data_IF_675327350712
#
_entry.id   IF_675327350712
#
_cell.length_a   1.000
_cell.length_b   1.000
_cell.length_c   1.000
_cell.angle_alpha   90.00
_cell.angle_beta   90.00
_cell.angle_gamma   90.00
#
_symmetry.space_group_name_H-M   'P 1'
#
loop_
_entity.id
_entity.type
_entity.pdbx_description
1 polymer ?
#
# COMPACT_ATOMS: atom_id res chain seq x y z
N UNK A 1 15.33 29.75 -8.25
CA UNK A 1 14.22 29.17 -7.28
C UNK A 1 14.29 27.68 -7.06
N UNK A 2 14.75 27.03 -6.41
CA UNK A 2 14.73 25.68 -6.01
C UNK A 2 13.54 24.91 -6.31
N UNK A 3 13.14 23.81 -7.21
CA UNK A 3 12.07 22.98 -7.32
C UNK A 3 11.97 22.31 -6.09
N UNK A 4 11.17 22.52 -5.46
CA UNK A 4 10.90 21.53 -3.79
C UNK A 4 10.88 20.00 -4.57
N UNK A 5 12.19 19.55 -3.67
CA UNK A 5 12.08 17.92 -4.05
C UNK A 5 10.95 16.55 -3.60
N UNK A 6 9.97 17.32 -4.32
CA UNK A 6 8.74 16.20 -3.98
C UNK A 6 8.75 14.42 -4.43
N UNK A 7 8.66 13.52 -3.69
CA UNK A 7 8.69 12.04 -3.46
C UNK A 7 7.60 11.99 -4.24
N UNK A 8 7.19 11.52 -5.53
CA UNK A 8 6.00 10.58 -5.61
C UNK A 8 5.78 9.26 -5.20
N UNK A 9 4.65 9.48 -3.89
CA UNK A 9 4.46 8.16 -3.86
C UNK A 9 3.05 7.77 -3.84
N UNK A 10 2.66 6.46 -4.05
CA UNK A 10 1.11 5.55 -4.08
C UNK A 10 0.47 6.53 -2.28
N UNK A 11 -0.51 6.41 -2.47
CA UNK A 11 -0.97 7.21 -1.28
C UNK A 11 -1.64 5.71 -0.54
N UNK A 12 -1.98 6.04 0.23
CA UNK A 12 -1.94 5.11 2.02
C UNK A 12 -3.35 3.73 1.73
N UNK A 13 -4.23 4.64 0.88
CA UNK A 13 -5.58 4.57 0.55
C UNK A 13 -5.59 3.44 -0.31
N UNK A 14 -5.07 3.10 -1.29
CA UNK A 14 -4.50 2.05 -1.92
C UNK A 14 -4.56 0.73 -1.70
N UNK A 15 -3.59 0.79 -0.53
CA UNK A 15 -3.40 -0.09 0.23
C UNK A 15 -4.68 -1.12 1.63
N UNK A 16 -5.06 -0.15 1.97
CA UNK A 16 -6.28 0.37 2.19
C UNK A 16 -7.39 -0.75 1.74
N UNK A 17 -7.73 -0.06 0.98
CA UNK A 17 -8.87 -0.65 -0.29
C UNK A 17 -8.27 -2.48 -0.51
N UNK A 18 -7.17 -2.39 -1.16
CA UNK A 18 -6.61 -3.88 -1.40
C UNK A 18 -6.95 -4.88 0.02
N UNK A 19 -6.41 -4.19 1.13
CA UNK A 19 -6.59 -4.72 2.22
C UNK A 19 -8.16 -5.10 2.73
N UNK A 20 -8.48 -4.26 2.77
CA UNK A 20 -10.11 -4.72 2.76
C UNK A 20 -11.39 -5.20 2.18
N UNK A 21 -10.55 -5.23 0.97
CA UNK A 21 -11.41 -6.22 0.32
C UNK A 21 -10.82 -7.72 -0.08
N UNK A 22 -9.22 -7.75 0.50
CA UNK A 22 -8.91 -9.14 0.50
C UNK A 22 -9.18 -9.59 1.76
N UNK A 23 -9.55 -8.94 2.97
CA UNK A 23 -9.94 -9.85 4.18
C UNK A 23 -11.65 -9.53 4.17
N UNK A 24 -12.25 -8.60 3.80
CA UNK A 24 -13.80 -8.80 3.94
C UNK A 24 -14.62 -9.19 3.06
N UNK A 25 -14.18 -9.31 1.76
CA UNK A 25 -14.83 -9.89 0.06
C UNK A 25 -13.88 -11.02 0.05
N UNK A 26 -12.66 -11.43 -0.03
CA UNK A 26 -12.45 -12.58 -0.89
C UNK A 26 -11.80 -13.76 0.52
N UNK A 27 -11.58 -13.60 1.40
CA UNK A 27 -11.04 -14.00 2.51
C UNK A 27 -12.31 -15.22 2.56
N UNK A 28 -13.72 -14.83 3.10
CA UNK A 28 -14.16 -15.91 3.86
C UNK A 28 -14.62 -16.25 2.48
N UNK A 29 -14.81 -15.96 1.14
CA UNK A 29 -15.17 -17.22 0.03
C UNK A 29 -14.36 -18.24 -0.01
N UNK A 30 -12.92 -17.93 0.15
CA UNK A 30 -11.76 -18.46 0.22
C UNK A 30 -11.62 -19.71 1.35
N UNK A 31 -11.83 -19.09 2.59
CA UNK A 31 -12.13 -19.88 3.46
C UNK A 31 -13.04 -20.70 3.26
N UNK A 32 -14.17 -20.83 2.53
CA UNK A 32 -15.31 -21.95 2.39
C UNK A 32 -15.11 -22.63 1.22
N UNK A 33 -14.93 -22.30 0.05
CA UNK A 33 -14.46 -22.84 -1.01
C UNK A 33 -13.33 -23.18 -1.84
N UNK A 34 -12.36 -22.71 -1.19
CA UNK A 34 -11.06 -22.68 -1.49
C UNK A 34 -9.52 -23.16 -0.46
N UNK A 35 -10.08 -23.68 0.51
CA UNK A 35 -9.77 -23.48 1.62
C UNK A 35 -7.83 -24.26 1.62
N UNK A 36 -7.97 -24.87 -0.04
CA UNK A 36 -6.23 -25.38 -0.58
C UNK A 36 -5.39 -24.08 -0.50
N UNK A 37 -5.91 -22.60 -0.83
CA UNK A 37 -5.44 -21.58 -1.16
C UNK A 37 -5.74 -20.71 -0.09
N UNK A 38 -6.26 -21.10 1.47
CA UNK A 38 -6.67 -20.04 2.45
C UNK A 38 -5.12 -19.38 2.48
N UNK A 39 -3.45 -20.46 2.77
CA UNK A 39 -2.49 -20.18 3.07
C UNK A 39 -1.99 -18.59 2.27
N UNK A 40 -1.79 -19.05 1.26
CA UNK A 40 -1.62 -17.74 0.18
C UNK A 40 -1.84 -17.03 0.13
N UNK A 41 -3.71 -17.00 0.06
CA UNK A 41 -4.01 -15.79 0.74
C UNK A 41 -3.74 -14.84 2.04
N UNK A 42 -3.46 -15.30 3.10
CA UNK A 42 -2.80 -15.20 4.35
C UNK A 42 -1.82 -14.46 3.90
N UNK A 43 -0.69 -15.17 3.18
CA UNK A 43 0.56 -14.58 2.68
C UNK A 43 0.12 -13.60 1.60
N UNK A 44 -0.51 -12.95 1.26
CA UNK A 44 -0.52 -11.69 0.13
C UNK A 44 -0.89 -10.93 1.31
N UNK A 45 -2.32 -10.68 2.09
CA UNK A 45 -2.34 -10.19 3.40
C UNK A 45 -1.56 -9.36 3.76
N UNK A 46 -0.53 -10.38 4.77
CA UNK A 46 0.66 -10.52 5.03
C UNK A 46 1.76 -9.58 4.16
N UNK A 47 1.89 -9.79 2.98
CA UNK A 47 2.73 -9.26 1.68
C UNK A 47 2.29 -8.18 2.14
N UNK A 48 1.08 -7.56 1.55
CA UNK A 48 0.53 -6.10 1.74
C UNK A 48 0.94 -5.30 2.88
N UNK A 49 0.56 -5.96 3.50
CA UNK A 49 0.72 -4.91 5.61
C UNK A 49 2.24 -4.57 5.21
N UNK A 50 2.75 -5.85 4.83
CA UNK A 50 4.36 -5.80 5.05
C UNK A 50 4.95 -4.32 4.21
N UNK A 51 4.76 -4.11 2.58
CA UNK A 51 4.61 -3.28 1.92
C UNK A 51 4.42 -1.90 2.24
N UNK A 52 2.94 -1.52 2.82
CA UNK A 52 2.60 -0.30 3.49
C UNK A 52 3.76 0.20 4.69
N UNK A 53 4.10 -0.71 5.35
CA UNK A 53 4.57 -0.11 6.74
C UNK A 53 6.06 0.19 6.20
N UNK A 54 7.18 -0.44 4.63
CA UNK A 54 7.79 -0.30 4.46
C UNK A 54 7.87 1.07 3.44
N UNK A 55 7.06 1.42 2.55
CA UNK A 55 6.51 2.83 2.14
C UNK A 55 6.57 3.77 3.30
N UNK A 56 6.21 3.59 4.39
CA UNK A 56 5.95 4.79 5.65
C UNK A 56 7.46 5.02 6.48
N UNK A 57 8.16 3.83 6.72
CA UNK A 57 9.67 3.94 6.97
C UNK A 57 10.20 4.66 6.21
N UNK A 58 10.18 4.40 4.57
CA UNK A 58 10.95 5.38 3.43
C UNK A 58 10.72 6.47 3.54
N UNK A 59 8.99 6.63 3.15
CA UNK A 59 8.36 8.36 3.59
C UNK A 59 9.22 9.21 4.30
N UNK A 60 9.06 8.75 6.27
CA UNK A 60 9.99 9.08 6.87
C UNK A 60 11.15 9.53 6.94
N UNK A 61 12.13 8.87 6.08
CA UNK A 61 13.13 8.47 5.90
C UNK A 61 13.46 9.81 4.98
N UNK A 62 12.73 9.94 4.05
CA UNK A 62 12.54 11.07 3.14
C UNK A 62 12.62 12.66 4.01
N UNK A 63 11.00 12.69 4.70
CA UNK A 63 10.67 14.13 5.50
C UNK A 63 11.90 14.12 6.48
N UNK A 64 12.89 13.10 6.73
CA UNK A 64 14.20 13.77 7.60
C UNK A 64 15.34 14.31 6.61
N UNK A 65 15.30 13.74 5.54
CA UNK A 65 16.47 14.49 5.09
C UNK A 65 15.16 15.61 4.01
N UNK A 66 14.70 16.39 4.51
CA UNK A 66 14.08 17.85 3.95
C UNK A 66 13.35 17.61 2.45
N UNK A 67 12.68 16.26 2.27
CA UNK A 67 11.86 15.66 1.08
C UNK A 67 10.50 15.89 0.82
N UNK A 68 10.10 16.69 0.31
CA UNK A 68 8.11 16.70 0.65
C UNK A 68 7.98 15.34 0.23
N UNK A 69 6.67 14.86 0.94
CA UNK A 69 5.82 13.62 -0.12
C UNK A 69 4.90 14.25 -0.80
N UNK A 70 4.68 13.51 -1.66
CA UNK A 70 3.27 13.85 -3.12
C UNK A 70 2.90 12.51 -3.01
N UNK A 71 1.62 12.64 -2.60
CA UNK A 71 0.78 11.81 -2.25
C UNK A 71 -0.30 11.37 -3.89
N UNK A 72 0.24 9.83 -4.73
CA UNK A 72 -0.41 9.96 -5.99
C UNK A 72 -1.90 9.02 -5.85
N UNK A 73 -3.65 9.52 -6.02
CA UNK A 73 -4.13 8.68 -5.97
C UNK A 73 -4.44 8.20 -7.42
N UNK A 74 -4.26 8.72 -8.31
CA UNK A 74 -4.02 8.04 -9.56
C UNK A 74 -2.41 7.99 -10.04
N UNK A 75 -2.05 7.12 -11.03
CA UNK A 75 -1.05 7.06 -11.71
C UNK A 75 -0.66 8.09 -12.92
N UNK A 76 -2.05 8.62 -13.06
CA UNK A 76 -1.74 10.00 -14.20
C UNK A 76 -2.01 11.18 -13.18
N UNK A 77 -2.31 11.42 -12.06
CA UNK A 77 -1.98 12.47 -11.50
C UNK A 77 -0.92 13.47 -11.89
N UNK A 78 -0.86 14.03 -12.30
CA UNK A 78 0.50 15.08 -12.37
C UNK A 78 1.17 15.48 -11.30
N UNK A 79 0.54 15.71 -9.89
CA UNK A 79 0.61 16.79 -8.77
C UNK A 79 1.37 17.94 -8.63
#
# INVERSE_FOLDING_TARGET
MSESRRIPVPAHVHYELLLRVLERQTFPVVDEADYANRPKMQELVNSLRKALSQQQQLEETWRQRGFEIDYRWNADDPG
#
